data_IF_912232264059
#
_entry.id   IF_912232264059
#
_cell.length_a   1.000
_cell.length_b   1.000
_cell.length_c   1.000
_cell.angle_alpha   90.00
_cell.angle_beta   90.00
_cell.angle_gamma   90.00
#
_symmetry.space_group_name_H-M   'P 1'
#
loop_
_entity.id
_entity.type
_entity.pdbx_description
1 polymer ?
#
# COMPACT_ATOMS: atom_id res chain seq x y z
N UNK A 1 10.78 -4.97 5.34
CA UNK A 1 10.09 -5.31 4.62
C UNK A 1 8.96 -6.57 5.40
N UNK A 2 7.76 -6.96 4.12
CA UNK A 2 6.73 -7.88 4.48
C UNK A 2 7.20 -8.60 3.46
N UNK A 3 7.09 -9.92 4.37
CA UNK A 3 6.97 -11.15 3.16
C UNK A 3 5.59 -12.17 3.45
N UNK A 4 5.19 -12.46 2.47
CA UNK A 4 3.96 -13.29 2.40
C UNK A 4 4.46 -14.61 1.66
N UNK A 5 3.77 -15.90 2.25
CA UNK A 5 3.79 -17.07 1.70
C UNK A 5 2.22 -17.25 0.83
N UNK A 6 1.96 -17.42 -0.23
CA UNK A 6 0.64 -17.74 -0.81
C UNK A 6 0.73 -19.25 -1.82
N UNK A 7 -0.30 -19.73 -1.66
CA UNK A 7 -1.03 -21.07 -2.38
C UNK A 7 -2.31 -20.73 -2.76
N UNK A 8 -2.28 -21.09 -4.12
CA UNK A 8 -3.82 -21.06 -4.75
C UNK A 8 -4.76 -22.45 -4.14
N UNK A 9 -5.81 -21.87 -3.50
CA UNK A 9 -6.63 -22.57 -2.89
C UNK A 9 -7.95 -23.15 -4.55
N UNK A 10 -8.19 -22.87 -5.44
CA UNK A 10 -9.29 -23.29 -6.59
C UNK A 10 -10.50 -22.79 -6.02
N UNK A 11 -10.86 -21.91 -5.02
CA UNK A 11 -12.02 -21.41 -4.50
C UNK A 11 -12.05 -19.67 -5.30
N UNK A 12 -13.56 -19.08 -5.19
CA UNK A 12 -13.18 -17.97 -5.41
C UNK A 12 -13.10 -16.65 -3.32
N UNK A 13 -12.64 -17.30 -2.46
CA UNK A 13 -12.37 -16.86 -1.26
C UNK A 13 -10.73 -16.91 -0.84
N UNK A 14 -10.60 -15.66 -0.15
CA UNK A 14 -8.92 -15.41 0.44
C UNK A 14 -9.21 -15.89 1.71
N UNK A 15 -8.40 -16.83 2.21
CA UNK A 15 -7.80 -16.98 3.51
C UNK A 15 -6.53 -16.36 4.13
N UNK A 16 -6.53 -15.32 5.19
CA UNK A 16 -4.90 -14.96 5.45
C UNK A 16 -5.17 -14.90 6.71
N UNK A 17 -3.12 -15.29 7.24
CA UNK A 17 -3.02 -14.96 8.50
C UNK A 17 -2.03 -14.15 9.00
N UNK A 18 -2.18 -13.05 9.97
CA UNK A 18 -1.22 -12.51 9.79
C UNK A 18 -0.26 -12.89 10.97
N UNK A 19 0.72 -13.33 10.77
CA UNK A 19 1.24 -14.03 12.38
C UNK A 19 1.74 -13.17 13.04
N UNK A 20 2.00 -11.55 12.68
CA UNK A 20 2.54 -11.05 13.65
C UNK A 20 1.72 -10.36 14.78
N UNK A 21 0.46 -10.44 14.42
CA UNK A 21 -1.03 -10.00 14.85
C UNK A 21 -1.72 -11.45 15.91
N UNK A 22 -1.49 -12.51 15.29
CA UNK A 22 -1.97 -13.76 15.58
C UNK A 22 -3.53 -13.65 15.15
N UNK A 23 -3.91 -13.54 13.89
CA UNK A 23 -5.04 -12.89 13.57
C UNK A 23 -5.67 -14.11 12.32
N UNK A 24 -6.74 -13.82 11.87
CA UNK A 24 -7.00 -14.44 10.80
C UNK A 24 -8.01 -14.06 10.35
N UNK A 25 -8.29 -13.51 8.67
CA UNK A 25 -9.45 -13.11 8.00
C UNK A 25 -9.96 -14.08 6.90
N UNK A 26 -11.33 -14.22 6.40
CA UNK A 26 -11.61 -14.79 4.68
C UNK A 26 -12.64 -13.97 4.62
N UNK A 27 -12.35 -13.80 3.65
CA UNK A 27 -13.53 -12.80 2.29
C UNK A 27 -13.53 -12.98 1.25
N UNK A 28 -14.75 -12.99 0.64
CA UNK A 28 -14.64 -13.54 -1.05
C UNK A 28 -14.16 -12.68 -1.89
N UNK A 29 -13.59 -12.67 -3.01
CA UNK A 29 -13.36 -12.25 -4.25
C UNK A 29 -14.42 -11.32 -4.80
N UNK A 30 -15.68 -11.91 -5.02
CA UNK A 30 -17.02 -11.46 -5.27
C UNK A 30 -17.40 -10.41 -4.62
N UNK A 31 -17.43 -10.41 -2.96
CA UNK A 31 -18.38 -9.51 -2.31
C UNK A 31 -18.00 -8.60 -2.18
N UNK A 32 -19.43 -7.72 -2.01
CA UNK A 32 -19.62 -6.08 -2.09
C UNK A 32 -18.80 -5.64 -0.19
N UNK A 33 -19.17 -6.63 0.32
CA UNK A 33 -18.61 -6.00 2.23
C UNK A 33 -16.79 -6.48 2.06
N UNK A 34 -16.59 -5.56 2.63
CA UNK A 34 -15.03 -5.06 3.07
C UNK A 34 -15.09 -6.35 4.22
N UNK A 35 -13.49 -6.77 4.54
CA UNK A 35 -13.25 -7.99 5.80
C UNK A 35 -13.32 -6.77 7.08
N UNK A 36 -14.00 -7.62 7.89
CA UNK A 36 -13.76 -6.75 9.51
C UNK A 36 -12.64 -6.21 9.75
N UNK A 37 -11.79 -7.07 9.93
CA UNK A 37 -10.49 -7.00 10.26
C UNK A 37 -9.26 -5.50 9.24
N UNK A 38 -8.94 -5.00 9.95
CA UNK A 38 -8.38 -3.15 9.27
C UNK A 38 -7.35 -3.59 8.32
N UNK A 39 -6.38 -4.58 9.08
CA UNK A 39 -5.29 -5.13 7.83
C UNK A 39 -5.87 -5.79 6.71
N UNK A 40 -6.54 -6.74 6.81
CA UNK A 40 -7.36 -7.39 5.90
C UNK A 40 -8.00 -6.61 4.67
N UNK A 41 -8.13 -5.53 4.59
CA UNK A 41 -8.59 -4.62 3.48
C UNK A 41 -8.05 -4.03 3.05
N UNK A 42 -6.67 -3.94 3.45
CA UNK A 42 -5.58 -3.87 2.16
C UNK A 42 -5.33 -4.87 1.28
N UNK A 43 -5.50 -6.26 1.91
CA UNK A 43 -4.98 -7.20 1.27
C UNK A 43 -6.53 -7.41 0.09
N UNK A 44 -7.96 -7.47 0.74
CA UNK A 44 -8.97 -7.13 -0.28
C UNK A 44 -9.17 -6.25 -1.55
N UNK A 45 -8.31 -4.88 -0.56
CA UNK A 45 -8.10 -3.32 -1.53
C UNK A 45 -7.59 -4.06 -3.47
N UNK A 46 -6.37 -4.89 -2.69
CA UNK A 46 -5.61 -4.81 -3.86
C UNK A 46 -5.97 -6.38 -4.31
N UNK A 47 -7.03 -6.93 -4.47
CA UNK A 47 -7.63 -7.69 -5.12
C UNK A 47 -8.51 -7.04 -5.66
N UNK A 48 -9.06 -6.34 -5.69
CA UNK A 48 -10.09 -5.43 -5.76
C UNK A 48 -9.63 -4.39 -7.41
N UNK A 49 -8.68 -4.09 -6.63
CA UNK A 49 -8.15 -2.80 -8.14
C UNK A 49 -7.44 -3.68 -9.18
N UNK A 50 -7.35 -4.85 -8.53
CA UNK A 50 -5.90 -5.49 -9.61
C UNK A 50 -7.61 -6.20 -10.86
N UNK A 51 -8.82 -6.91 -10.30
CA UNK A 51 -10.03 -7.51 -10.76
C UNK A 51 -10.46 -5.64 -12.11
N UNK A 52 -10.16 -4.62 -11.35
CA UNK A 52 -10.83 -3.37 -12.26
C UNK A 52 -9.74 -3.47 -13.48
N UNK A 53 -8.60 -3.75 -12.98
CA UNK A 53 -7.37 -3.24 -14.14
C UNK A 53 -8.18 -4.46 -15.09
N UNK A 54 -8.53 -5.54 -15.08
CA UNK A 54 -8.88 -6.85 -16.13
C UNK A 54 -8.08 -7.56 -15.61
N UNK A 55 -7.05 -7.66 -14.35
CA UNK A 55 -6.87 -8.88 -13.29
C UNK A 55 -7.58 -10.36 -13.35
N UNK A 56 -7.15 -11.43 -13.85
CA UNK A 56 -8.17 -12.34 -13.93
C UNK A 56 -7.58 -13.40 -12.50
N UNK A 57 -8.01 -12.81 -11.35
CA UNK A 57 -7.60 -13.78 -10.11
C UNK A 57 -8.47 -14.49 -9.17
N UNK A 58 -8.03 -15.73 -8.70
CA UNK A 58 -8.93 -16.70 -8.14
C UNK A 58 -8.59 -16.56 -6.57
N UNK A 59 -9.33 -17.53 -5.68
CA UNK A 59 -8.58 -17.53 -4.27
C UNK A 59 -7.59 -18.10 -3.98
N UNK A 60 -7.16 -17.84 -2.51
CA UNK A 60 -5.73 -18.00 -2.45
C UNK A 60 -5.85 -18.14 -0.33
N UNK A 61 -4.86 -18.92 -0.41
CA UNK A 61 -4.41 -19.09 1.29
C UNK A 61 -3.18 -18.36 1.58
N UNK A 62 -2.90 -17.75 2.45
CA UNK A 62 -2.05 -16.59 2.51
C UNK A 62 -1.24 -16.53 3.80
N UNK A 63 -0.06 -16.38 4.47
CA UNK A 63 0.09 -15.87 5.57
C UNK A 63 1.60 -14.97 5.62
N UNK A 64 1.37 -13.97 6.27
CA UNK A 64 1.96 -12.89 6.16
C UNK A 64 2.90 -12.13 7.45
N UNK A 65 4.32 -11.76 7.39
CA UNK A 65 4.78 -11.50 8.42
C UNK A 65 5.62 -10.19 8.16
N UNK A 66 5.94 -8.86 9.00
CA UNK A 66 7.30 -8.06 8.40
C UNK A 66 7.38 -7.67 9.84
N UNK A 67 8.83 -6.55 9.30
CA UNK A 67 9.93 -6.03 10.39
C UNK A 67 9.41 -4.57 10.04
N UNK A 68 8.35 -4.21 9.74
CA UNK A 68 8.02 -2.72 9.29
C UNK A 68 7.33 -2.58 10.64
N UNK A 69 7.97 -1.40 11.42
CA UNK A 69 6.95 -1.13 12.67
C UNK A 69 5.53 -0.73 12.26
N UNK A 70 4.50 -1.06 13.23
CA UNK A 70 2.89 -0.55 12.74
C UNK A 70 2.58 0.70 13.42
N UNK A 71 2.02 1.58 12.63
CA UNK A 71 1.73 2.84 13.30
C UNK A 71 2.67 3.89 13.21
N UNK A 72 4.23 3.57 13.39
CA UNK A 72 5.46 4.34 13.46
C UNK A 72 5.81 5.65 11.95
N UNK A 73 4.46 5.32 11.24
CA UNK A 73 5.13 6.29 10.22
C UNK A 73 5.53 5.48 8.95
N UNK A 74 6.15 4.37 9.23
CA UNK A 74 7.15 3.51 7.99
C UNK A 74 6.30 3.08 7.26
N UNK A 75 4.86 3.44 6.35
CA UNK A 75 4.38 2.39 5.84
C UNK A 75 4.42 1.04 5.31
N UNK A 76 3.59 1.03 6.75
CA UNK A 76 3.56 -0.14 6.66
C UNK A 76 2.11 -0.76 5.26
N UNK A 77 1.69 -0.39 5.59
CA UNK A 77 -0.05 -0.03 4.53
C UNK A 77 0.57 -0.13 3.26
N UNK A 78 1.49 0.89 2.57
CA UNK A 78 2.24 0.62 1.25
C UNK A 78 2.76 -0.62 0.88
N UNK A 79 3.76 -0.93 2.26
CA UNK A 79 4.72 -2.14 2.15
C UNK A 79 3.41 -3.54 1.96
N UNK A 80 2.43 -3.76 3.01
CA UNK A 80 1.47 -4.70 3.06
C UNK A 80 0.88 -4.74 1.07
N UNK A 81 0.34 -3.74 1.09
CA UNK A 81 -0.35 -3.69 -0.57
C UNK A 81 0.32 -3.93 -1.74
N UNK A 82 1.82 -3.56 -1.75
CA UNK A 82 3.05 -3.63 -2.67
C UNK A 82 3.29 -5.15 -2.41
N UNK A 83 3.50 -6.01 -1.65
CA UNK A 83 3.54 -7.48 -1.27
C UNK A 83 2.74 -8.11 -1.85
N UNK A 84 1.07 -7.91 -2.04
CA UNK A 84 0.52 -8.69 -2.38
C UNK A 84 -0.04 -8.20 -4.04
N UNK A 85 0.13 -6.51 -4.17
CA UNK A 85 0.43 -6.46 -5.73
C UNK A 85 1.28 -7.55 -6.74
N UNK A 86 2.03 -7.50 -6.19
CA UNK A 86 3.76 -7.89 -7.08
C UNK A 86 3.02 -9.23 -7.20
N UNK A 87 2.96 -10.17 -5.48
CA UNK A 87 2.98 -11.52 -5.62
C UNK A 87 1.42 -12.05 -6.55
N UNK A 88 0.04 -11.71 -6.42
CA UNK A 88 -0.93 -11.44 -7.46
C UNK A 88 -0.24 -10.72 -8.88
N UNK A 89 0.30 -10.05 -8.89
CA UNK A 89 0.51 -10.07 -10.40
C UNK A 89 1.05 -11.04 -11.35
N UNK A 90 2.36 -12.01 -10.16
CA UNK A 90 2.96 -12.62 -10.82
C UNK A 90 2.57 -13.80 -11.05
N UNK A 91 1.78 -14.62 -10.10
CA UNK A 91 0.59 -15.87 -9.77
C UNK A 91 -0.28 -16.06 -10.55
N UNK A 92 -0.95 -14.58 -11.42
CA UNK A 92 -2.01 -14.57 -12.08
C UNK A 92 -1.86 -14.38 -13.38
N UNK A 93 -0.64 -14.30 -13.93
CA UNK A 93 0.12 -13.62 -15.41
C UNK A 93 -0.78 -12.07 -15.71
N UNK A 94 -1.57 -11.40 -14.73
CA UNK A 94 -1.60 -10.10 -14.84
C UNK A 94 -1.04 -9.13 -15.79
N UNK A 95 -0.22 -9.35 -15.71
CA UNK A 95 0.58 -8.27 -16.95
C UNK A 95 0.51 -6.80 -16.64
N UNK A 96 0.52 -6.50 -15.45
CA UNK A 96 0.13 -4.77 -14.76
C UNK A 96 1.69 -4.49 -14.47
N UNK A 97 1.99 -3.34 -15.10
CA UNK A 97 3.47 -2.70 -14.62
C UNK A 97 3.63 -2.01 -13.53
N UNK A 98 4.93 -1.93 -13.64
CA UNK A 98 5.03 -1.15 -11.98
C UNK A 98 4.48 0.18 -11.42
N UNK A 99 3.96 1.01 -12.75
CA UNK A 99 3.49 2.16 -12.19
C UNK A 99 2.21 1.85 -11.87
N UNK A 100 1.03 1.15 -12.38
CA UNK A 100 -0.02 0.57 -11.95
C UNK A 100 -0.24 -0.48 -10.88
N UNK A 101 1.10 -0.85 -10.91
CA UNK A 101 0.90 -2.03 -8.99
C UNK A 101 1.35 -0.55 -7.86
N UNK A 102 2.03 0.60 -8.10
CA UNK A 102 2.20 1.56 -7.27
C UNK A 102 0.84 2.54 -7.08
N UNK A 103 -0.01 2.45 -8.26
CA UNK A 103 -1.58 3.09 -8.65
C UNK A 103 -2.23 1.94 -7.91
N UNK A 104 -2.14 0.87 -7.67
CA UNK A 104 -3.05 -0.26 -6.85
C UNK A 104 -3.27 -0.10 -5.54
N UNK A 105 -2.20 0.19 -4.78
CA UNK A 105 -1.96 0.15 -3.60
C UNK A 105 -2.47 1.92 -3.04
N UNK A 106 -2.28 2.70 -3.75
CA UNK A 106 -3.10 4.10 -3.42
C UNK A 106 -4.67 3.88 -3.86
N UNK A 107 -4.97 3.36 -4.54
CA UNK A 107 -6.34 3.42 -5.31
C UNK A 107 -6.68 2.27 -4.23
N UNK A 108 -6.62 1.26 -3.52
CA UNK A 108 -6.86 0.54 -1.78
C UNK A 108 -6.83 1.52 -1.21
N UNK A 109 -5.99 1.98 -0.54
CA UNK A 109 -6.14 3.03 0.50
C UNK A 109 -7.73 3.92 0.47
N UNK A 110 -7.54 4.48 -0.72
CA UNK A 110 -8.46 5.85 -1.09
C UNK A 110 -9.98 4.90 -1.07
N UNK A 111 -10.20 3.83 -1.73
CA UNK A 111 -11.58 2.82 -1.94
C UNK A 111 -11.74 1.85 -1.14
N UNK A 112 -11.00 1.48 -0.13
CA UNK A 112 -11.14 0.23 0.53
C UNK A 112 -10.90 0.87 1.79
N UNK A 113 -9.75 1.31 2.21
CA UNK A 113 -8.89 1.69 3.74
C UNK A 113 -9.60 3.15 4.12
N UNK A 114 -9.94 4.48 3.34
CA UNK A 114 -11.18 5.50 3.48
C UNK A 114 -9.67 6.70 4.23
N UNK A 115 -8.47 6.62 3.35
CA UNK A 115 -7.18 6.97 3.21
C UNK A 115 -7.02 7.47 2.40
N UNK A 116 -6.99 9.10 2.16
CA UNK A 116 -6.94 9.70 1.13
C UNK A 116 -5.02 10.23 0.98
N UNK A 117 -4.27 9.19 0.94
CA UNK A 117 -3.11 9.07 0.57
C UNK A 117 -2.25 9.47 -0.38
N UNK A 118 -0.76 10.04 -0.65
CA UNK A 118 -0.44 10.46 -1.74
C UNK A 118 0.30 9.02 -2.34
N UNK A 119 0.52 9.20 -3.49
CA UNK A 119 1.27 8.14 -4.12
C UNK A 119 2.74 7.64 -3.73
N UNK A 120 3.10 8.71 -2.77
CA UNK A 120 4.77 8.63 -2.40
C UNK A 120 5.54 7.25 -2.14
N UNK A 121 4.22 6.71 -1.06
CA UNK A 121 5.08 5.27 -0.14
C UNK A 121 4.47 4.25 -0.74
N UNK A 122 3.76 4.07 -1.68
CA UNK A 122 3.64 3.06 -2.53
C UNK A 122 4.75 3.21 -3.86
N UNK A 123 4.82 4.43 -4.40
CA UNK A 123 5.77 4.97 -5.16
C UNK A 123 6.98 3.98 -4.55
N UNK A 124 7.49 4.52 -3.46
CA UNK A 124 8.79 3.92 -2.78
C UNK A 124 8.66 2.59 -2.68
N UNK A 125 8.20 1.99 -2.10
CA UNK A 125 7.92 0.65 -2.25
C UNK A 125 7.84 -0.40 -3.64
N UNK A 126 7.71 0.36 -4.03
CA UNK A 126 7.76 -0.64 -5.65
C UNK A 126 9.28 -0.23 -6.59
N UNK A 127 8.95 1.09 -6.65
CA UNK A 127 10.33 0.94 -7.09
C UNK A 127 11.95 1.84 -6.31
N UNK A 128 12.25 1.55 -4.86
CA UNK A 128 13.01 1.46 -4.13
C UNK A 128 14.45 0.93 -4.60
N UNK A 129 15.58 1.21 -4.58
CA UNK A 129 16.62 0.61 -4.95
C UNK A 129 17.92 0.43 -3.82
N UNK A 130 18.02 -0.50 -3.50
CA UNK A 130 19.66 -0.27 -2.16
C UNK A 130 20.25 0.65 -3.22
N UNK A 131 21.00 1.55 -1.82
CA UNK A 131 21.91 2.10 -1.93
C UNK A 131 21.76 3.16 -2.97
N UNK A 132 20.46 3.92 -2.79
CA UNK A 132 20.21 5.16 -3.65
C UNK A 132 18.53 5.55 -2.91
N UNK A 133 18.88 6.77 -2.94
CA UNK A 133 18.14 7.65 -3.00
C UNK A 133 17.05 7.72 -4.40
N UNK A 134 15.46 7.96 -3.97
CA UNK A 134 14.84 8.60 -4.80
C UNK A 134 14.00 10.04 -4.83
N UNK A 135 14.37 10.68 -5.76
CA UNK A 135 13.96 12.15 -6.17
C UNK A 135 12.17 11.55 -6.88
N UNK A 136 11.36 11.77 -6.41
CA UNK A 136 9.71 11.46 -7.20
C UNK A 136 8.98 13.01 -7.33
N UNK A 137 8.65 13.61 -8.39
CA UNK A 137 7.71 14.45 -8.58
C UNK A 137 6.02 13.29 -8.05
N UNK A 138 5.68 13.34 -7.29
CA UNK A 138 4.26 13.20 -7.30
C UNK A 138 2.70 13.70 -7.94
N UNK A 139 3.87 14.59 -8.56
CA UNK A 139 2.66 14.78 -10.09
C UNK A 139 2.37 14.47 -10.60
N UNK A 140 4.02 14.54 -11.62
CA UNK A 140 4.20 13.70 -13.24
C UNK A 140 4.45 12.21 -12.87
N UNK A 141 4.66 11.56 -11.82
CA UNK A 141 5.62 10.36 -11.61
C UNK A 141 6.65 10.15 -11.80
N UNK A 142 7.21 11.27 -12.92
CA UNK A 142 8.67 11.55 -12.69
C UNK A 142 9.84 10.86 -11.21
N UNK A 143 10.96 10.68 -11.75
CA UNK A 143 11.67 10.27 -10.67
C UNK A 143 12.91 10.14 -11.16
N UNK A 144 13.76 10.09 -10.33
CA UNK A 144 15.14 9.79 -10.47
C UNK A 144 15.88 9.36 -9.22
N UNK A 145 17.11 8.31 -9.66
CA UNK A 145 18.09 7.87 -8.49
C UNK A 145 19.36 8.62 -8.28
N UNK A 146 19.67 8.57 -7.06
CA UNK A 146 20.72 9.23 -7.03
C UNK A 146 21.48 8.25 -6.10
N UNK A 147 23.13 7.71 -5.86
CA UNK A 147 23.26 7.52 -5.07
C UNK A 147 23.72 7.63 -3.96
N UNK A 148 23.34 6.89 -2.85
CA UNK A 148 23.19 7.13 -1.09
C UNK A 148 24.50 6.24 -0.70
N UNK A 149 25.42 6.57 -0.16
CA UNK A 149 26.29 6.19 1.01
C UNK A 149 26.80 7.09 1.61
N UNK A 150 25.87 6.73 2.84
CA UNK A 150 26.18 7.99 4.33
C UNK A 150 27.46 7.16 4.85
N UNK A 151 28.41 7.22 4.22
CA UNK A 151 29.65 6.97 5.01
C UNK A 151 30.18 8.13 6.15
N UNK A 152 30.61 7.76 7.50
CA UNK A 152 30.47 8.84 8.20
C UNK A 152 29.20 9.66 9.21
N UNK A 153 28.15 9.15 8.34
CA UNK A 153 26.83 9.51 9.00
C UNK A 153 25.91 8.34 9.47
N UNK A 154 24.95 8.22 10.42
CA UNK A 154 23.77 7.43 10.55
C UNK A 154 22.62 8.14 10.16
N UNK A 155 21.73 7.20 9.87
CA UNK A 155 20.21 7.60 9.90
C UNK A 155 19.41 7.21 10.87
N UNK A 156 19.09 7.81 12.06
CA UNK A 156 18.11 7.69 13.05
C UNK A 156 16.49 7.45 12.92
N UNK A 157 16.50 6.68 13.51
CA UNK A 157 14.37 6.99 13.29
C UNK A 157 13.93 7.10 14.69
N UNK A 158 13.30 7.59 15.35
CA UNK A 158 12.97 7.98 16.39
C UNK A 158 11.06 8.08 16.28
N UNK A 159 11.04 6.23 17.25
CA UNK A 159 9.91 6.69 17.29
C UNK A 159 8.75 6.99 18.31
N UNK A 160 8.10 7.95 17.93
CA UNK A 160 7.35 8.67 19.24
C UNK A 160 6.56 7.89 20.23
N UNK A 161 6.17 7.29 19.92
CA UNK A 161 5.04 6.15 19.82
C UNK A 161 3.72 6.41 20.30
N UNK A 162 3.18 7.71 19.26
CA UNK A 162 2.17 8.13 19.05
C UNK A 162 1.89 7.19 18.20
N UNK A 163 0.46 6.51 18.32
CA UNK A 163 0.22 5.63 17.27
C UNK A 163 -0.92 6.54 16.25
N UNK A 164 -0.83 6.53 14.85
CA UNK A 164 -1.54 7.09 14.24
C UNK A 164 -2.53 6.43 13.71
N UNK A 165 -3.30 6.27 13.82
CA UNK A 165 -4.62 5.31 12.54
C UNK A 165 -4.99 6.54 11.75
N UNK A 166 -4.64 6.12 10.60
CA UNK A 166 -5.00 6.51 9.06
C UNK A 166 -6.07 6.80 8.99
N UNK A 167 -7.29 6.21 9.51
CA UNK A 167 -8.59 6.22 9.28
C UNK A 167 -9.17 7.29 10.41
N UNK A 168 -10.04 8.47 9.46
CA UNK A 168 -10.46 9.00 10.87
C UNK A 168 -9.58 10.01 11.38
N UNK A 169 -8.22 10.26 10.76
CA UNK A 169 -7.12 10.95 10.76
C UNK A 169 -7.21 12.08 10.54
N UNK A 170 -6.47 13.52 11.75
CA UNK A 170 -6.38 14.35 10.79
C UNK A 170 -5.60 14.55 9.12
N UNK A 171 -4.65 13.71 8.56
CA UNK A 171 -4.96 13.62 7.53
C UNK A 171 -5.70 13.95 5.93
N UNK A 172 -7.05 13.37 6.41
CA UNK A 172 -7.80 14.01 5.36
C UNK A 172 -8.29 14.96 5.18
N UNK A 173 -8.46 15.58 6.66
CA UNK A 173 -8.79 16.67 7.02
C UNK A 173 -7.76 18.07 6.40
N UNK A 174 -6.24 17.85 6.46
CA UNK A 174 -5.29 18.42 6.18
C UNK A 174 -5.54 18.34 4.41
N UNK A 175 -5.71 17.22 4.02
CA UNK A 175 -5.77 17.21 2.62
C UNK A 175 -7.16 17.98 2.05
N UNK A 176 -8.17 17.75 2.35
CA UNK A 176 -9.40 18.74 2.11
C UNK A 176 -8.97 20.34 2.28
N UNK A 177 -8.29 20.66 3.77
CA UNK A 177 -8.49 21.92 3.69
C UNK A 177 -7.07 22.79 2.17
N UNK A 178 -5.85 21.62 1.94
CA UNK A 178 -4.92 22.25 0.36
C UNK A 178 -6.01 22.14 -0.41
N UNK A 179 -6.71 21.18 -0.88
CA UNK A 179 -7.92 21.36 -1.78
C UNK A 179 -8.39 22.70 -1.66
N UNK A 180 -8.73 23.27 -0.78
CA UNK A 180 -10.18 24.06 -0.20
C UNK A 180 -9.17 25.12 -0.35
N UNK A 181 -7.67 25.81 -0.26
CA UNK A 181 -7.20 26.95 -0.28
C UNK A 181 -6.77 26.67 -1.89
N UNK A 182 -6.14 25.91 -2.44
CA UNK A 182 -5.40 25.89 -3.62
C UNK A 182 -6.78 26.60 -4.79
N UNK A 183 -8.39 25.74 -4.50
CA UNK A 183 -9.21 26.27 -5.48
C UNK A 183 -9.70 27.61 -5.28
N UNK A 184 -9.08 28.14 -3.95
CA UNK A 184 -9.79 29.58 -3.49
C UNK A 184 -8.70 30.78 -4.11
N UNK A 185 -7.28 29.71 -5.03
CA UNK A 185 -6.54 30.73 -5.28
C UNK A 185 -6.61 30.71 -6.59
N UNK A 186 -7.83 29.73 -7.16
CA UNK A 186 -7.65 29.04 -8.57
C UNK A 186 -6.46 28.64 -8.97
N UNK A 187 -5.92 27.75 -8.44
CA UNK A 187 -4.57 27.05 -8.85
C UNK A 187 -4.92 25.17 -8.32
N UNK A 188 -4.31 24.48 -9.35
CA UNK A 188 -4.87 23.25 -9.28
C UNK A 188 -4.35 22.37 -7.79
N UNK A 189 -3.01 22.93 -7.72
CA UNK A 189 -2.30 22.34 -6.20
C UNK A 189 -1.56 24.05 -5.28
N UNK A 190 -1.53 23.25 -4.34
CA UNK A 190 -0.83 24.31 -3.35
C UNK A 190 1.09 24.07 -3.65
#
# INVERSE_FOLDING_TARGET
GIVAAIRLNGTDKVRAYALDLGESSEFGLNEADKPAESWACYIFGVCREIQKRGGKIGGFDTVFAGDVPLGAGMSSSAALESTYAFALNDLYNCGIDKFELAKIGQSTEHNYCGVKCGIMDQFASVFGKKGCLMRLDCRSMEFEYFPFDPVGYKLVLLDTVVKHELVGSPYNRRRESCERVAKMLGQEFL
#
